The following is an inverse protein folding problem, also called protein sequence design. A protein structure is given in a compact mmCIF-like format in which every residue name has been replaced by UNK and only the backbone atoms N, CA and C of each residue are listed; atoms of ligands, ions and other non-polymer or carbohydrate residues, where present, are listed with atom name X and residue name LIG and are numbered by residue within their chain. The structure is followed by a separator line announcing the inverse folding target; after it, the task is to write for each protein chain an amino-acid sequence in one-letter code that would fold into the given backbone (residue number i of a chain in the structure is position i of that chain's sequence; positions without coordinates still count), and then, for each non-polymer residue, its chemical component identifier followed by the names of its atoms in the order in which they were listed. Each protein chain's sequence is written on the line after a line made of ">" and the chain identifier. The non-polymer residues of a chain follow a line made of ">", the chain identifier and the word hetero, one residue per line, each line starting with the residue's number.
data_IF_907566166889
#
_entry.id   IF_907566166889
#
_cell.length_a   1.000
_cell.length_b   1.000
_cell.length_c   1.000
_cell.angle_alpha   90.00
_cell.angle_beta   90.00
_cell.angle_gamma   90.00
#
_symmetry.space_group_name_H-M   'P 1'
#
loop_
_entity.id
_entity.type
_entity.pdbx_description
1 polymer ?
#
# COMPACT_ATOMS: atom_id res chain seq x y z
N UNK A 1 48.87 14.56 63.88
CA UNK A 1 47.79 12.91 63.43
C UNK A 1 46.30 13.58 63.03
N UNK A 2 46.10 14.23 61.83
CA UNK A 2 44.93 14.40 62.15
C UNK A 2 44.16 13.31 60.86
N UNK A 3 43.10 12.28 60.78
CA UNK A 3 42.38 11.49 60.22
C UNK A 3 41.41 12.06 59.54
N UNK A 4 41.79 12.12 58.19
CA UNK A 4 40.56 12.68 56.94
C UNK A 4 39.32 11.75 57.13
N UNK A 5 38.11 11.71 57.59
CA UNK A 5 37.38 10.76 57.60
C UNK A 5 36.43 10.88 56.17
N UNK A 6 36.53 9.56 55.21
CA UNK A 6 35.93 9.55 54.17
C UNK A 6 34.59 9.96 54.34
N UNK A 7 33.92 10.98 53.57
CA UNK A 7 32.64 10.93 53.57
C UNK A 7 32.38 9.59 52.89
N UNK A 8 30.82 9.44 53.28
CA UNK A 8 30.20 7.83 52.88
C UNK A 8 29.59 8.44 51.56
N UNK A 9 30.01 7.50 50.84
CA UNK A 9 29.34 7.63 49.25
C UNK A 9 27.72 7.57 49.31
N UNK A 10 26.48 8.58 48.92
CA UNK A 10 25.64 8.50 49.27
C UNK A 10 24.60 7.11 48.63
N UNK A 11 23.80 6.82 49.13
CA UNK A 11 22.86 5.74 48.52
C UNK A 11 22.23 5.96 47.33
N UNK A 12 21.95 7.62 47.38
CA UNK A 12 20.62 7.98 46.62
C UNK A 12 20.87 8.26 45.16
N UNK A 13 21.98 8.13 44.41
CA UNK A 13 22.79 7.92 42.87
C UNK A 13 21.99 6.13 42.47
N UNK A 14 22.60 5.43 43.03
CA UNK A 14 21.95 4.30 42.50
C UNK A 14 20.17 3.87 42.80
N UNK A 15 19.99 4.31 43.31
CA UNK A 15 18.12 4.26 43.32
C UNK A 15 17.55 4.98 42.59
N UNK A 16 18.49 6.13 41.99
CA UNK A 16 17.59 6.95 41.05
C UNK A 16 17.82 6.77 39.58
N UNK A 17 19.20 5.79 39.55
CA UNK A 17 19.73 5.23 38.57
C UNK A 17 18.68 3.38 38.02
N UNK A 18 18.61 3.12 39.23
CA UNK A 18 17.75 1.97 38.60
C UNK A 18 16.29 2.44 38.69
N UNK A 19 15.67 3.24 39.11
CA UNK A 19 14.21 3.31 38.61
C UNK A 19 14.24 3.77 37.25
N UNK A 20 15.52 4.57 36.78
CA UNK A 20 15.32 4.99 35.45
C UNK A 20 15.45 3.90 34.35
N UNK A 21 16.02 3.24 35.14
CA UNK A 21 16.55 1.85 33.77
C UNK A 21 14.83 1.25 34.12
N UNK A 22 14.32 1.07 34.90
CA UNK A 22 13.00 0.43 35.05
C UNK A 22 12.11 1.29 34.57
N UNK A 23 11.97 2.26 34.01
CA UNK A 23 10.98 2.79 33.22
C UNK A 23 11.19 2.76 32.29
N UNK A 24 12.79 3.11 31.51
CA UNK A 24 13.21 3.14 30.14
C UNK A 24 12.80 1.07 29.78
N UNK A 25 13.04 0.31 30.24
CA UNK A 25 12.91 -0.96 30.11
C UNK A 25 10.97 -1.03 29.84
N UNK A 26 10.20 -0.74 30.75
CA UNK A 26 8.72 -0.57 30.99
C UNK A 26 8.50 -0.11 29.62
N UNK A 27 8.68 1.27 29.15
CA UNK A 27 8.49 1.97 27.81
C UNK A 27 8.76 1.58 26.73
N UNK A 28 9.78 0.79 26.79
CA UNK A 28 10.69 -0.12 25.52
C UNK A 28 9.01 -1.38 25.47
N UNK A 29 8.81 -1.99 26.44
CA UNK A 29 8.26 -3.54 26.28
C UNK A 29 6.89 -3.01 26.01
N UNK A 30 6.39 -1.47 26.17
CA UNK A 30 4.91 -1.13 25.83
C UNK A 30 4.92 -0.75 24.08
N UNK A 31 5.71 0.01 24.19
CA UNK A 31 6.05 0.14 22.72
C UNK A 31 6.21 -1.29 21.83
N UNK A 32 6.53 -2.38 21.79
CA UNK A 32 6.54 -3.62 21.45
C UNK A 32 5.63 -4.11 21.31
N UNK A 33 4.73 -4.24 22.51
CA UNK A 33 2.95 -4.43 22.19
C UNK A 33 2.05 -3.45 21.29
N UNK A 34 2.70 -2.30 21.51
CA UNK A 34 1.73 -1.17 20.34
C UNK A 34 1.94 -1.68 19.01
N UNK A 35 3.36 -1.81 18.41
CA UNK A 35 3.83 -2.47 17.09
C UNK A 35 3.54 -3.85 16.77
N UNK A 36 3.38 -4.70 18.06
CA UNK A 36 3.16 -6.11 17.47
C UNK A 36 1.28 -6.03 16.80
N UNK A 37 0.72 -5.35 17.71
CA UNK A 37 -0.57 -4.62 17.13
C UNK A 37 -0.95 -3.93 16.40
N UNK A 38 -0.10 -3.10 15.61
CA UNK A 38 -0.08 -1.74 14.77
C UNK A 38 -0.56 -2.40 13.61
N UNK A 39 -0.53 -3.61 13.29
CA UNK A 39 -1.22 -4.04 11.53
C UNK A 39 -2.81 -4.46 11.47
N UNK A 40 -3.44 -3.40 10.75
CA UNK A 40 -4.86 -3.64 10.93
C UNK A 40 -5.48 -4.98 10.47
N UNK A 41 -6.48 -5.03 10.90
CA UNK A 41 -7.45 -6.15 10.71
C UNK A 41 -7.64 -6.23 9.32
N UNK A 42 -8.11 -5.31 8.19
CA UNK A 42 -8.21 -5.41 6.92
C UNK A 42 -7.04 -5.32 6.29
N UNK A 43 -5.41 -5.23 6.55
CA UNK A 43 -4.56 -5.00 6.26
C UNK A 43 -4.20 -6.60 5.91
N UNK A 44 -4.38 -7.11 7.01
CA UNK A 44 -4.39 -8.36 7.47
C UNK A 44 -5.14 -9.56 6.30
N UNK A 45 -6.58 -9.43 5.79
CA UNK A 45 -7.28 -9.98 5.06
C UNK A 45 -6.89 -9.09 3.62
N UNK A 46 -5.96 -8.15 3.38
CA UNK A 46 -5.62 -7.91 2.36
C UNK A 46 -4.57 -8.72 1.95
N UNK A 47 -3.56 -8.94 2.79
CA UNK A 47 -2.72 -9.74 2.73
C UNK A 47 -2.84 -11.33 2.42
N UNK A 48 -3.78 -11.73 3.23
CA UNK A 48 -4.39 -13.04 3.16
C UNK A 48 -5.15 -13.60 1.21
N UNK A 49 -5.59 -12.44 0.81
CA UNK A 49 -5.96 -12.27 -0.92
C UNK A 49 -4.54 -12.80 -1.33
N UNK A 50 -3.56 -11.52 -1.27
CA UNK A 50 -2.79 -11.25 -2.12
C UNK A 50 -1.39 -12.17 -2.01
N UNK A 51 -1.31 -13.07 -0.66
CA UNK A 51 -0.26 -14.25 -0.57
C UNK A 51 -1.24 -15.46 -1.02
N UNK A 52 -2.45 -15.81 -1.22
CA UNK A 52 -2.76 -17.12 -1.58
C UNK A 52 -2.33 -17.52 -3.18
N UNK A 53 -1.68 -18.16 -3.42
CA UNK A 53 -1.06 -18.80 -4.57
C UNK A 53 -2.16 -19.38 -5.34
N UNK A 54 -3.08 -19.70 -4.80
CA UNK A 54 -4.15 -20.10 -5.36
C UNK A 54 -5.91 -19.34 -5.67
N UNK A 55 -5.59 -18.09 -4.84
CA UNK A 55 -6.36 -16.71 -5.10
C UNK A 55 -6.87 -16.97 -7.32
N UNK A 56 -7.75 -16.99 -7.50
CA UNK A 56 -8.77 -17.15 -8.62
C UNK A 56 -9.80 -16.21 -8.94
N UNK A 57 -9.88 -14.70 -7.74
CA UNK A 57 -10.63 -14.08 -8.07
C UNK A 57 -11.34 -13.64 -9.24
N UNK A 58 -10.36 -13.38 -10.12
CA UNK A 58 -10.46 -12.66 -11.84
C UNK A 58 -11.66 -13.92 -12.44
N UNK A 59 -12.20 -14.38 -12.17
CA UNK A 59 -13.78 -15.22 -12.52
C UNK A 59 -14.77 -14.51 -12.53
N UNK A 60 -14.86 -13.52 -11.37
CA UNK A 60 -16.22 -12.86 -11.43
C UNK A 60 -16.40 -11.70 -12.32
N UNK A 61 -17.64 -11.01 -12.78
CA UNK A 61 -17.50 -10.12 -13.36
C UNK A 61 -17.57 -8.52 -12.89
N UNK A 62 -16.46 -8.42 -11.86
CA UNK A 62 -16.60 -7.11 -11.79
C UNK A 62 -15.08 -6.90 -12.16
N UNK A 63 -14.52 -7.80 -12.44
CA UNK A 63 -13.00 -8.20 -13.40
C UNK A 63 -13.09 -7.62 -14.66
N UNK A 64 -14.18 -8.10 -15.45
CA UNK A 64 -14.14 -7.75 -16.64
C UNK A 64 -13.58 -6.63 -17.70
N UNK A 65 -14.03 -5.38 -16.94
CA UNK A 65 -14.04 -3.91 -17.45
C UNK A 65 -12.20 -4.03 -17.05
N UNK A 66 -11.85 -3.97 -15.74
CA UNK A 66 -10.12 -3.61 -15.81
C UNK A 66 -9.46 -4.41 -16.66
N UNK A 67 -10.04 -5.96 -16.85
CA UNK A 67 -9.16 -7.17 -17.93
C UNK A 67 -9.47 -6.37 -19.71
N UNK A 68 -10.30 -5.77 -19.60
CA UNK A 68 -10.57 -5.14 -21.04
C UNK A 68 -9.37 -4.11 -21.35
N UNK A 69 -9.16 -3.09 -19.80
CA UNK A 69 -7.99 -2.05 -19.84
C UNK A 69 -6.49 -3.18 -20.00
N UNK A 70 -6.30 -4.01 -19.15
CA UNK A 70 -4.90 -4.59 -18.80
C UNK A 70 -4.36 -5.27 -20.01
N UNK A 71 -5.50 -6.12 -21.21
CA UNK A 71 -5.40 -6.64 -22.44
C UNK A 71 -4.87 -5.24 -23.61
N UNK A 72 -4.81 -4.16 -22.82
CA UNK A 72 -4.32 -2.92 -24.23
C UNK A 72 -3.34 -2.12 -23.08
N UNK A 73 -2.88 -2.12 -22.53
CA UNK A 73 -1.76 -1.64 -21.22
C UNK A 73 -0.99 -2.28 -20.81
N UNK A 74 0.61 -1.35 -21.39
CA UNK A 74 1.28 -2.41 -20.62
C UNK A 74 1.82 -1.96 -18.99
N UNK A 75 2.16 -2.95 -18.45
CA UNK A 75 3.08 -2.96 -17.31
C UNK A 75 5.04 -2.42 -17.43
N UNK A 76 5.51 -2.80 -18.37
CA UNK A 76 6.52 -2.11 -18.98
C UNK A 76 6.66 -2.68 -20.43
N UNK A 77 7.47 -1.33 -20.75
CA UNK A 77 8.06 -1.85 -22.51
C UNK A 77 9.48 -2.10 -22.66
N UNK A 78 9.84 -2.86 -23.26
CA UNK A 78 11.64 -2.90 -23.06
C UNK A 78 11.91 -2.35 -24.06
N UNK A 79 13.84 -2.30 -24.00
CA UNK A 79 14.50 -1.32 -25.15
C UNK A 79 14.33 -1.70 -26.74
N UNK A 80 14.05 -2.69 -27.17
CA UNK A 80 13.48 -3.22 -28.12
C UNK A 80 12.20 -2.55 -28.92
N UNK A 81 10.79 -1.88 -27.90
CA UNK A 81 9.84 -1.15 -28.26
C UNK A 81 8.63 -2.46 -27.37
N UNK A 82 9.11 -3.90 -27.72
CA UNK A 82 8.08 -4.78 -26.75
C UNK A 82 7.74 -4.35 -26.05
N UNK A 83 6.16 -4.26 -25.97
CA UNK A 83 4.90 -3.78 -24.57
C UNK A 83 5.08 -5.16 -24.17
N UNK A 84 4.90 -5.15 -22.64
CA UNK A 84 4.39 -6.54 -21.96
C UNK A 84 3.21 -6.07 -21.29
N UNK A 85 1.82 -6.45 -21.45
CA UNK A 85 0.88 -6.10 -20.92
C UNK A 85 0.21 -6.40 -20.02
N UNK A 86 -0.21 -5.93 -19.20
CA UNK A 86 -1.14 -6.30 -17.62
C UNK A 86 -2.05 -7.50 -17.87
N UNK A 87 -2.56 -7.96 -19.21
CA UNK A 87 -3.20 -8.96 -19.36
C UNK A 87 -2.70 -9.84 -20.42
N UNK A 88 -1.68 -10.80 -20.60
CA UNK A 88 -0.55 -11.04 -21.88
C UNK A 88 -0.87 -12.80 -21.24
N UNK A 89 -1.38 -13.48 -22.65
CA UNK A 89 -1.63 -14.76 -22.87
C UNK A 89 -0.48 -15.35 -23.73
N UNK A 90 0.40 -14.68 -24.15
CA UNK A 90 1.31 -15.08 -25.22
C UNK A 90 1.86 -16.55 -25.05
N UNK A 91 2.83 -16.27 -23.71
CA UNK A 91 3.27 -17.60 -23.19
C UNK A 91 2.99 -17.75 -21.90
N UNK A 92 3.69 -18.90 -21.59
CA UNK A 92 3.58 -19.34 -19.93
C UNK A 92 4.31 -18.33 -18.82
N UNK A 93 5.70 -18.07 -19.43
CA UNK A 93 6.12 -16.96 -18.48
C UNK A 93 5.58 -15.42 -18.43
N UNK A 94 5.17 -15.39 -20.03
CA UNK A 94 4.59 -13.17 -20.08
C UNK A 94 3.28 -13.72 -19.03
N UNK A 95 2.72 -15.13 -18.95
CA UNK A 95 1.17 -15.05 -18.41
C UNK A 95 1.39 -15.10 -17.09
N UNK A 96 1.65 -15.76 -15.87
CA UNK A 96 2.56 -15.76 -15.07
C UNK A 96 3.54 -14.04 -14.44
N UNK A 97 3.92 -13.31 -15.21
CA UNK A 97 4.33 -12.34 -15.03
C UNK A 97 2.71 -11.02 -14.98
N UNK A 98 2.64 -11.29 -16.14
CA UNK A 98 1.33 -10.63 -16.41
C UNK A 98 0.15 -10.26 -15.04
N UNK A 99 -0.03 -11.74 -14.51
CA UNK A 99 -1.01 -12.34 -13.49
C UNK A 99 0.02 -11.58 -11.86
N UNK A 100 0.83 -11.43 -11.94
CA UNK A 100 1.56 -10.89 -10.36
C UNK A 100 1.62 -9.42 -11.02
N UNK A 101 1.61 -8.87 -11.84
CA UNK A 101 1.50 -7.60 -11.95
C UNK A 101 0.04 -6.90 -11.85
N UNK A 102 -0.69 -7.31 -12.11
CA UNK A 102 -2.08 -7.52 -11.64
C UNK A 102 -2.78 -7.83 -10.72
N UNK A 103 -2.02 -8.68 -9.99
CA UNK A 103 -2.38 -8.79 -8.59
C UNK A 103 -1.57 -7.85 -7.70
N UNK A 104 -1.14 -6.69 -8.11
CA UNK A 104 -0.12 -5.67 -7.20
C UNK A 104 -1.31 -4.56 -7.57
N UNK A 105 -1.82 -4.39 -8.47
CA UNK A 105 -3.38 -3.49 -9.02
C UNK A 105 -4.16 -3.91 -8.05
N UNK A 106 -4.45 -5.27 -7.71
CA UNK A 106 -5.99 -5.53 -7.20
C UNK A 106 -5.21 -5.22 -5.38
N UNK A 107 -4.05 -5.64 -5.21
CA UNK A 107 -3.41 -5.19 -3.81
C UNK A 107 -3.57 -3.76 -3.31
N UNK A 108 -3.79 -2.63 -4.60
CA UNK A 108 -3.76 -1.21 -4.55
C UNK A 108 -5.31 -0.83 -4.03
N UNK A 109 -6.09 -1.80 -4.50
CA UNK A 109 -7.33 -1.17 -4.71
C UNK A 109 -7.91 -2.27 -3.49
N UNK A 110 -6.85 -2.80 -2.49
CA UNK A 110 -7.65 -3.64 -1.49
C UNK A 110 -8.53 -5.01 -1.58
N UNK A 111 -8.34 -5.63 -2.91
CA UNK A 111 -8.74 -6.23 -3.41
C UNK A 111 -10.54 -6.51 -3.24
N UNK A 112 -10.93 -5.08 -3.13
CA UNK A 112 -12.46 -4.75 -3.37
C UNK A 112 -12.93 -5.01 -4.96
N UNK A 113 -14.00 -5.66 -4.96
CA UNK A 113 -14.05 -6.13 -6.15
C UNK A 113 -15.33 -4.64 -6.69
N UNK A 114 -15.65 -3.88 -5.91
CA UNK A 114 -16.72 -2.82 -6.26
C UNK A 114 -16.00 -1.79 -6.65
N UNK A 115 -14.49 -1.94 -6.12
CA UNK A 115 -13.70 -0.27 -6.30
C UNK A 115 -12.63 -0.99 -7.85
N UNK A 116 -12.60 -2.12 -7.81
CA UNK A 116 -11.98 -3.04 -9.45
C UNK A 116 -12.86 -2.67 -10.34
N UNK A 117 -14.23 -2.87 -10.00
CA UNK A 117 -15.03 -2.54 -11.23
C UNK A 117 -15.38 -1.26 -11.61
N UNK A 118 -15.14 -0.37 -10.64
CA UNK A 118 -15.13 0.72 -10.88
C UNK A 118 -14.23 2.16 -11.80
N UNK A 119 -12.57 1.32 -11.03
CA UNK A 119 -11.80 1.75 -11.56
C UNK A 119 -11.33 1.18 -13.43
N UNK A 120 -11.61 -0.15 -13.30
CA UNK A 120 -11.56 -0.64 -14.71
C UNK A 120 -13.03 0.09 -15.91
N UNK A 121 -14.15 0.06 -15.05
CA UNK A 121 -15.37 1.34 -15.66
C UNK A 121 -14.32 2.37 -16.59
N UNK A 122 -13.59 3.13 -15.35
CA UNK A 122 -12.88 4.69 -15.81
C UNK A 122 -11.73 4.45 -16.70
N UNK A 123 -11.34 3.65 -16.25
CA UNK A 123 -9.95 3.33 -17.35
C UNK A 123 -10.42 2.90 -18.85
N UNK A 124 -11.79 2.14 -18.89
CA UNK A 124 -11.85 1.49 -20.28
C UNK A 124 -12.70 2.77 -21.48
N UNK A 125 -13.06 3.54 -20.62
CA UNK A 125 -13.79 4.65 -21.23
C UNK A 125 -12.57 5.56 -22.03
N UNK A 126 -10.68 5.50 -21.63
CA UNK A 126 -10.20 6.56 -21.51
C UNK A 126 -9.29 5.52 -23.00
N UNK A 127 -10.01 4.43 -23.22
CA UNK A 127 -9.11 3.02 -24.26
C UNK A 127 -10.47 3.17 -25.15
N UNK A 128 -11.78 3.26 -24.75
CA UNK A 128 -13.15 2.84 -26.05
C UNK A 128 -12.79 2.59 -27.32
N UNK A 129 -12.28 3.95 -28.07
CA UNK A 129 -11.58 4.04 -29.26
C UNK A 129 -9.70 3.95 -29.21
N UNK A 130 -9.37 3.84 -30.69
CA UNK A 130 -8.15 3.91 -31.00
C UNK A 130 -7.38 4.90 -30.63
N UNK A 131 -7.78 6.02 -31.06
CA UNK A 131 -7.29 7.37 -30.96
C UNK A 131 -7.18 7.81 -29.42
N UNK A 132 -8.31 7.50 -28.26
CA UNK A 132 -8.17 7.56 -27.33
C UNK A 132 -7.28 6.66 -26.76
N UNK A 133 -7.00 5.10 -26.30
CA UNK A 133 -6.12 4.54 -26.43
C UNK A 133 -4.77 4.94 -26.86
N UNK A 134 -3.99 5.26 -28.07
CA UNK A 134 -3.08 6.29 -27.94
C UNK A 134 -2.78 7.38 -27.34
N UNK A 135 -3.69 8.59 -26.86
CA UNK A 135 -3.77 9.63 -26.04
C UNK A 135 -3.43 8.78 -25.04
N UNK A 136 -3.87 8.06 -24.28
CA UNK A 136 -3.90 7.75 -23.01
C UNK A 136 -3.26 6.25 -22.17
N UNK A 137 -2.86 5.54 -23.11
CA UNK A 137 -2.09 4.22 -23.08
C UNK A 137 -0.99 5.07 -21.74
N UNK A 138 -0.05 5.54 -21.87
CA UNK A 138 0.79 5.76 -20.95
C UNK A 138 0.42 6.41 -19.94
N UNK A 139 -0.39 7.07 -20.03
CA UNK A 139 -0.68 8.05 -18.67
C UNK A 139 -1.38 6.81 -17.81
N UNK A 140 -2.10 5.84 -18.42
CA UNK A 140 -3.32 4.59 -17.55
C UNK A 140 -1.90 3.66 -17.39
N UNK A 141 -0.92 3.67 -17.84
CA UNK A 141 1.09 2.48 -17.31
C UNK A 141 1.66 3.00 -16.54
N UNK A 142 1.66 4.85 -16.31
CA UNK A 142 2.01 5.61 -15.42
C UNK A 142 1.50 5.24 -13.94
N UNK A 143 -0.01 5.62 -14.42
CA UNK A 143 -1.22 5.17 -13.23
C UNK A 143 -0.79 4.20 -12.22
N UNK A 144 -0.82 2.96 -13.20
CA UNK A 144 -0.82 1.92 -12.81
C UNK A 144 0.34 1.47 -11.46
N UNK A 145 1.17 2.11 -12.59
CA UNK A 145 3.07 1.57 -12.27
C UNK A 145 3.04 2.18 -10.60
N UNK A 146 2.04 3.79 -10.46
CA UNK A 146 2.44 4.54 -9.40
C UNK A 146 1.32 3.40 -8.43
N UNK A 147 0.33 3.28 -8.40
CA UNK A 147 -0.85 2.63 -7.61
C UNK A 147 0.35 1.48 -7.10
N UNK A 148 0.62 0.55 -7.70
CA UNK A 148 1.38 -0.52 -7.23
C UNK A 148 2.53 -0.39 -6.69
N UNK A 149 3.21 0.43 -6.92
CA UNK A 149 4.42 0.85 -6.21
C UNK A 149 4.07 1.37 -4.61
N UNK A 150 2.92 2.43 -4.50
CA UNK A 150 2.84 2.65 -3.35
C UNK A 150 1.80 1.54 -2.52
N UNK A 151 1.37 0.81 -3.40
CA UNK A 151 0.55 -0.31 -2.48
C UNK A 151 1.79 -1.72 -2.09
N UNK A 152 3.13 -1.80 -2.78
CA UNK A 152 3.89 -2.88 -2.21
C UNK A 152 4.79 -1.91 -1.37
N UNK A 153 4.75 -0.94 -1.02
CA UNK A 153 5.52 -0.06 0.04
C UNK A 153 4.92 0.21 1.27
N UNK A 154 3.31 -0.21 0.86
CA UNK A 154 2.46 0.09 2.46
C UNK A 154 1.88 -1.20 2.74
N UNK A 155 1.76 -2.20 1.61
CA UNK A 155 1.33 -4.03 2.62
C UNK A 155 2.56 -4.56 2.38
N UNK A 156 3.12 -4.65 1.68
CA UNK A 156 4.33 -5.93 1.32
C UNK A 156 5.81 -5.00 2.25
N UNK A 157 6.32 -4.27 1.97
CA UNK A 157 7.52 -3.62 2.48
C UNK A 157 7.13 -3.20 3.97
N UNK A 158 6.14 -2.98 4.26
CA UNK A 158 5.63 -2.52 5.87
C UNK A 158 4.95 -3.55 6.19
N UNK A 159 3.78 -3.91 5.86
CA UNK A 159 3.26 -4.70 7.16
C UNK A 159 3.57 -6.60 6.82
N UNK A 160 3.55 -6.98 5.45
CA UNK A 160 3.94 -7.87 5.17
C UNK A 160 5.45 -8.43 6.33
N UNK A 161 6.07 -7.51 5.93
CA UNK A 161 7.63 -7.63 6.14
C UNK A 161 7.47 -7.92 8.11
N UNK A 162 6.64 -6.86 8.84
CA UNK A 162 6.71 -6.65 9.99
C UNK A 162 6.41 -7.52 10.84
N UNK A 163 4.92 -8.16 9.96
CA UNK A 163 4.23 -9.43 10.82
C UNK A 163 5.49 -10.61 10.35
N UNK A 164 5.92 -10.95 9.92
CA UNK A 164 7.54 -12.01 9.80
C UNK A 164 8.09 -11.70 10.90
N UNK A 165 8.89 -10.54 11.18
CA UNK A 165 9.60 -9.95 12.27
C UNK A 165 8.52 -9.45 13.79
N UNK A 166 7.72 -9.81 14.26
CA UNK A 166 7.25 -9.33 15.32
C UNK A 166 7.98 -10.26 16.44
N UNK A 167 8.00 -11.76 16.63
CA UNK A 167 8.98 -12.16 17.51
C UNK A 167 10.32 -11.48 17.55
N UNK A 168 10.78 -10.81 17.07
CA UNK A 168 12.20 -10.43 17.13
C UNK A 168 12.62 -9.27 17.14
N UNK A 169 11.45 -8.29 17.59
CA UNK A 169 10.87 -6.91 17.98
C UNK A 169 12.16 -6.51 19.38
N UNK A 170 12.73 -7.16 19.68
CA UNK A 170 13.40 -7.24 20.86
C UNK A 170 14.66 -6.97 20.67
N UNK A 171 15.25 -7.62 19.41
CA UNK A 171 16.65 -6.54 18.52
C UNK A 171 17.00 -5.52 18.58
N UNK A 172 15.75 -4.66 18.50
CA UNK A 172 15.75 -3.50 17.94
C UNK A 172 16.23 -2.71 19.41
N UNK A 173 17.14 -1.48 19.09
CA UNK A 173 16.98 -0.39 19.85
C UNK A 173 15.97 0.52 20.82
N UNK A 174 16.03 0.81 21.78
CA UNK A 174 14.92 1.82 22.28
C UNK A 174 14.17 2.95 20.70
N UNK A 175 15.30 3.68 20.51
CA UNK A 175 15.24 4.44 19.90
C UNK A 175 14.58 3.95 18.64
N UNK A 176 14.81 2.75 18.11
CA UNK A 176 14.31 2.37 16.39
C UNK A 176 12.86 1.47 16.78
N UNK A 177 12.61 1.28 18.45
CA UNK A 177 10.95 0.98 18.16
C UNK A 177 10.72 2.17 18.69
N UNK A 178 10.75 3.56 19.04
CA UNK A 178 10.03 4.47 18.77
C UNK A 178 10.19 4.94 17.25
N UNK A 179 10.95 5.43 16.68
CA UNK A 179 10.66 5.63 15.64
C UNK A 179 9.67 4.78 14.58
N UNK A 180 9.56 3.22 14.78
CA UNK A 180 9.23 2.64 14.03
C UNK A 180 7.78 2.59 14.30
N UNK A 181 7.31 2.72 15.63
CA UNK A 181 6.26 2.74 16.10
C UNK A 181 5.11 4.43 15.47
N UNK A 182 6.03 5.52 15.66
CA UNK A 182 5.54 6.54 15.13
C UNK A 182 5.28 6.28 13.64
N UNK A 183 6.51 5.97 12.92
CA UNK A 183 5.98 6.02 11.15
C UNK A 183 5.07 5.07 11.07
N UNK A 184 4.80 3.60 11.54
CA UNK A 184 3.49 3.03 11.28
C UNK A 184 2.37 3.99 11.90
N UNK A 185 2.02 4.75 12.62
CA UNK A 185 1.52 5.75 12.44
C UNK A 185 0.54 6.70 11.39
N UNK A 186 2.19 7.17 10.79
CA UNK A 186 2.37 8.19 10.05
C UNK A 186 1.62 7.49 8.58
N UNK A 187 2.35 6.40 8.25
CA UNK A 187 2.30 5.48 7.04
C UNK A 187 0.29 4.88 7.07
N UNK A 188 -0.34 5.02 8.22
CA UNK A 188 -1.51 4.24 8.30
C UNK A 188 -2.18 5.84 7.74
N UNK A 189 -2.06 7.02 8.47
CA UNK A 189 -2.31 8.29 8.44
C UNK A 189 -2.19 8.82 6.83
N UNK A 190 -1.09 8.72 5.95
CA UNK A 190 -1.22 8.86 5.06
C UNK A 190 -1.80 7.81 3.97
N UNK A 191 -2.47 6.34 4.20
CA UNK A 191 -3.19 5.80 3.38
C UNK A 191 -4.56 6.21 3.88
N UNK A 192 -5.02 6.78 4.86
CA UNK A 192 -6.37 7.11 5.22
C UNK A 192 -7.04 8.41 4.29
N UNK A 193 -5.22 9.23 4.01
CA UNK A 193 -5.50 10.72 3.18
C UNK A 193 -6.04 10.14 1.69
N UNK A 194 -5.07 9.07 0.96
CA UNK A 194 -5.69 8.13 0.08
C UNK A 194 -7.21 7.90 -0.18
N UNK A 195 -7.42 7.31 0.91
CA UNK A 195 -8.65 6.58 0.78
C UNK A 195 -9.66 7.90 0.32
N UNK A 196 -9.42 8.90 1.60
CA UNK A 196 -10.41 10.09 1.70
C UNK A 196 -10.71 11.15 0.99
N UNK A 197 -9.62 11.77 -0.18
CA UNK A 197 -8.84 12.54 -0.60
C UNK A 197 -9.17 11.82 -1.96
N UNK A 198 -8.76 10.75 -2.43
CA UNK A 198 -9.08 10.40 -3.90
C UNK A 198 -9.88 9.37 -4.48
N UNK A 199 -9.50 8.56 -3.53
CA UNK A 199 -10.49 7.31 -3.70
C UNK A 199 -12.35 7.50 -3.33
N UNK A 200 -12.56 7.45 -2.08
CA UNK A 200 -13.78 8.58 -1.70
C UNK A 200 -14.64 9.29 -2.84
N UNK A 201 -13.50 10.36 -3.71
CA UNK A 201 -14.06 11.55 -4.21
C UNK A 201 -14.18 10.77 -5.86
N UNK A 202 -13.61 9.50 -5.76
CA UNK A 202 -13.27 8.79 -7.30
C UNK A 202 -14.79 8.05 -7.16
N UNK A 203 -14.58 7.42 -5.68
CA UNK A 203 -16.18 6.68 -5.66
C UNK A 203 -17.21 7.40 -5.96
N UNK A 204 -17.30 8.39 -5.68
CA UNK A 204 -18.74 9.19 -4.80
C UNK A 204 -18.89 10.12 -6.13
N UNK A 205 -18.45 10.72 -7.37
CA UNK A 205 -18.56 11.58 -8.09
C UNK A 205 -19.68 10.91 -9.23
N UNK A 206 -19.54 9.69 -9.69
CA UNK A 206 -20.30 9.00 -10.62
C UNK A 206 -21.20 8.33 -10.01
N UNK A 207 -22.10 8.84 -9.94
CA UNK A 207 -23.38 8.01 -9.15
C UNK A 207 -23.81 6.59 -10.28
N UNK A 208 -22.55 5.58 -10.84
CA UNK A 208 -22.19 4.57 -11.11
C UNK A 208 -22.03 3.31 -9.61
N UNK A 209 -21.12 4.64 -8.72
CA UNK A 209 -20.91 3.14 -7.53
C UNK A 209 -22.30 3.31 -7.06
N UNK A 210 -23.07 4.36 -6.82
CA UNK A 210 -24.44 4.31 -5.57
C UNK A 210 -25.09 3.40 -6.68
N UNK A 211 -25.33 3.75 -8.19
CA UNK A 211 -26.63 2.75 -8.90
C UNK A 211 -25.62 1.49 -8.20
N UNK A 212 -24.59 0.88 -8.72
CA UNK A 212 -23.96 -0.12 -8.62
C UNK A 212 -24.24 -1.06 -7.40
N UNK A 213 -24.48 -0.28 -5.93
CA UNK A 213 -24.77 -0.37 -4.25
C UNK A 213 -25.75 -1.06 -4.22
N UNK A 214 -26.69 -0.30 -5.51
CA UNK A 214 -28.42 -0.51 -5.42
C UNK A 214 -28.86 -1.54 -6.85
N UNK A 215 -27.87 -2.09 -7.39
CA UNK A 215 -28.32 -2.96 -8.76
C UNK A 215 -27.00 -3.46 -9.59
N UNK A 216 -26.51 -4.84 -9.87
CA UNK A 216 -25.51 -5.29 -9.93
C UNK A 216 -24.92 -5.64 -11.01
N UNK A 217 -26.30 -5.33 -12.06
CA UNK A 217 -26.58 -4.96 -13.60
C UNK A 217 -26.32 -3.83 -14.30
N UNK A 218 -25.99 -2.38 -13.27
CA UNK A 218 -25.76 -0.98 -13.68
C UNK A 218 -24.76 -1.21 -14.47
N UNK A 219 -24.89 -0.92 -16.29
CA UNK A 219 -23.91 -0.41 -17.30
C UNK A 219 -23.84 0.92 -16.26
N UNK A 220 -22.28 1.23 -16.22
CA UNK A 220 -21.84 2.90 -17.16
C UNK A 220 -23.03 3.67 -17.24
N UNK A 221 -22.97 4.53 -16.74
CA UNK A 221 -23.47 5.53 -18.00
C UNK A 221 -23.64 5.72 -19.41
N UNK A 222 -23.86 5.35 -20.34
CA UNK A 222 -22.97 5.33 -21.90
C UNK A 222 -22.73 7.08 -22.18
N UNK A 223 -23.28 8.29 -21.50
CA UNK A 223 -22.97 9.44 -21.53
C UNK A 223 -21.71 9.94 -21.27
N UNK A 224 -20.66 9.16 -20.03
CA UNK A 224 -19.92 9.91 -19.40
C UNK A 224 -18.35 9.71 -20.51
N UNK A 225 -18.01 10.72 -21.06
CA UNK A 225 -16.94 11.10 -22.34
C UNK A 225 -15.72 10.58 -21.44
N UNK A 226 -14.66 10.62 -22.17
CA UNK A 226 -13.15 9.74 -21.88
C UNK A 226 -12.74 11.32 -21.55
N UNK A 227 -13.11 12.34 -21.92
CA UNK A 227 -12.60 13.95 -21.63
C UNK A 227 -13.04 14.58 -20.20
N UNK A 228 -14.49 13.85 -19.78
CA UNK A 228 -14.90 14.13 -18.48
C UNK A 228 -14.26 13.25 -17.42
N UNK A 229 -13.96 12.22 -17.72
CA UNK A 229 -12.98 11.79 -17.20
C UNK A 229 -11.85 12.15 -16.87
N UNK A 230 -10.88 12.61 -17.54
CA UNK A 230 -9.63 13.13 -17.70
C UNK A 230 -9.44 14.25 -16.61
N UNK A 231 -10.68 15.13 -17.23
CA UNK A 231 -10.97 16.78 -16.54
C UNK A 231 -11.09 16.13 -14.87
N UNK A 232 -12.14 15.08 -14.63
CA UNK A 232 -12.43 15.07 -13.03
C UNK A 232 -10.85 14.49 -12.64
N UNK A 233 -10.42 13.64 -13.39
CA UNK A 233 -8.90 12.88 -12.79
C UNK A 233 -7.77 13.85 -12.46
N UNK A 234 -7.69 14.77 -13.21
CA UNK A 234 -6.88 16.22 -13.12
C UNK A 234 -7.11 17.18 -11.76
N UNK A 235 -8.12 16.99 -11.70
CA UNK A 235 -8.67 17.78 -10.20
C UNK A 235 -7.91 16.37 -8.94
N UNK A 236 -7.93 15.51 -8.98
CA UNK A 236 -7.30 14.60 -8.19
C UNK A 236 -5.85 14.36 -8.61
N UNK A 237 -5.35 14.39 -9.42
CA UNK A 237 -4.04 13.60 -9.92
C UNK A 237 -2.70 14.25 -9.03
N UNK A 238 -2.60 15.51 -8.92
CA UNK A 238 -1.77 16.20 -7.88
C UNK A 238 -1.60 15.91 -6.45
N UNK A 239 -2.65 15.30 -5.85
CA UNK A 239 -3.02 14.98 -4.53
C UNK A 239 -2.55 13.50 -4.32
N UNK A 240 -3.10 12.70 -5.54
CA UNK A 240 -3.00 11.18 -5.42
C UNK A 240 -1.72 10.94 -5.82
N UNK A 241 -0.53 12.10 -6.72
CA UNK A 241 0.97 11.63 -6.61
C UNK A 241 1.88 12.09 -5.13
N UNK A 242 1.52 13.15 -4.25
CA UNK A 242 1.63 13.65 -3.43
C UNK A 242 1.66 12.72 -2.82
N UNK A 243 0.50 11.74 -2.36
CA UNK A 243 0.13 10.93 -1.05
C UNK A 243 0.80 9.54 -1.52
N UNK A 244 0.93 8.85 -2.63
CA UNK A 244 1.64 7.91 -2.90
C UNK A 244 3.20 8.00 -2.95
N UNK A 245 3.83 9.22 -2.99
CA UNK A 245 5.45 9.67 -3.01
C UNK A 245 5.12 9.91 -1.06
N UNK A 246 4.60 10.13 -0.63
CA UNK A 246 4.71 10.09 1.27
C UNK A 246 4.45 8.40 1.44
N UNK A 247 3.46 7.97 1.15
CA UNK A 247 3.70 6.70 1.24
C UNK A 247 4.71 5.72 1.45
N UNK A 248 5.16 6.01 -0.06
CA UNK A 248 6.34 5.19 -0.62
C UNK A 248 7.86 6.19 0.31
N UNK A 249 7.92 6.86 0.78
CA UNK A 249 8.91 7.46 1.66
C UNK A 249 8.85 7.22 2.82
N UNK A 250 7.47 6.91 3.56
CA UNK A 250 7.68 6.44 5.14
C UNK A 250 7.74 5.01 5.08
N UNK A 251 7.22 4.42 3.94
CA UNK A 251 7.29 3.00 4.16
C UNK A 251 9.01 2.36 3.76
N UNK A 252 9.35 2.94 2.56
CA UNK A 252 10.84 3.00 2.47
C UNK A 252 11.96 3.25 4.48
N UNK A 253 11.57 4.37 4.97
CA UNK A 253 12.13 4.80 6.19
C UNK A 253 11.45 3.10 7.14
N UNK A 254 10.45 2.82 6.68
CA UNK A 254 9.75 1.38 7.96
C UNK A 254 10.84 0.35 7.71
N UNK A 255 11.33 0.34 6.54
CA UNK A 255 11.68 -1.01 5.69
C UNK A 255 12.90 -0.80 6.33
N UNK A 256 13.67 0.04 6.54
CA UNK A 256 15.36 0.16 6.46
C UNK A 256 15.75 -0.36 8.31
N UNK A 257 14.37 0.18 8.97
CA UNK A 257 14.77 0.15 10.73
C UNK A 257 14.33 -1.88 11.02
N UNK A 258 12.94 -2.10 9.94
CA UNK A 258 12.62 -3.49 9.94
C UNK A 258 13.85 -4.49 9.48
N UNK A 259 14.80 -3.79 8.28
CA UNK A 259 15.98 -4.80 8.20
C UNK A 259 16.94 -4.53 9.38
N UNK A 260 17.19 -4.10 9.82
CA UNK A 260 18.09 -4.22 11.17
C UNK A 260 17.96 -5.88 11.68
N UNK A 261 16.30 -6.25 11.86
CA UNK A 261 16.22 -7.53 12.65
C UNK A 261 17.10 -8.64 11.56
N UNK A 262 17.40 -8.98 12.54
CA UNK A 262 18.52 -10.24 11.93
C UNK A 262 17.27 -11.89 12.35
N UNK A 263 16.49 -12.32 11.32
CA UNK A 263 15.56 -13.23 11.73
C UNK A 263 16.60 -14.41 11.78
N UNK A 264 16.36 -15.30 12.71
CA UNK A 264 17.38 -17.00 13.09
C UNK A 264 16.89 -18.16 11.92
N UNK A 265 17.65 -17.96 11.18
CA UNK A 265 17.16 -18.90 9.96
C UNK A 265 17.13 -20.61 10.78
#
# INVERSE_FOLDING_TARGET
>A
MWSKRKKPDDPVDNADTQRRSEQEEAERRERIEIIKNATPSYVKKVLGYHNDANWNGEKISEFTNIISVFARVPHRVANDGTEFLYYDLMDDNRAKESKAERREVYLALGYDNDFIWVLGGFASKLIGAVDLLTKNKDKLKDFFIKIRNAAKAYYIDVYDTLEKKLDNLESLSAAELKSLSIKLGEVKTARAKLIVRVVRPLRNEYLITRRYLSDPNAMIPVNITADEVLEYWNTLSAEFDSICDEIMRISGEIKKILDNIKVKG
#
